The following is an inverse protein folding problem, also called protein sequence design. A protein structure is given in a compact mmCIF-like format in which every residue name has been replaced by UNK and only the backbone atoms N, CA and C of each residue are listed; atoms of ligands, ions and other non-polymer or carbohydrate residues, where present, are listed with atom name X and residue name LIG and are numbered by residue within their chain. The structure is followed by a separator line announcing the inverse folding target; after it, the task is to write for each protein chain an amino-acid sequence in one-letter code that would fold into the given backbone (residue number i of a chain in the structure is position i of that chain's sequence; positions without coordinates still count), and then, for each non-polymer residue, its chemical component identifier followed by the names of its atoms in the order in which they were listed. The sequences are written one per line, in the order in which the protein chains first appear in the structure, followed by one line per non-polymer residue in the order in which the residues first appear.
data_IF_592672468043
#
_entry.id   IF_592672468043
#
_cell.length_a   1.000
_cell.length_b   1.000
_cell.length_c   1.000
_cell.angle_alpha   90.00
_cell.angle_beta   90.00
_cell.angle_gamma   90.00
#
_symmetry.space_group_name_H-M   'P 1'
#
loop_
_entity.id
_entity.type
_entity.pdbx_description
1 polymer ?
#
# COMPACT_ATOMS: atom_id res chain seq x y z
N UNK A 1 25.36 -8.43 -5.00
CA UNK A 1 25.01 -7.45 -4.52
C UNK A 1 23.66 -6.37 -4.72
N UNK A 2 23.61 -5.31 -3.94
CA UNK A 2 22.58 -5.14 -4.46
C UNK A 2 22.79 -3.85 -5.79
N UNK A 3 21.68 -3.80 -6.25
CA UNK A 3 22.06 -2.56 -7.50
C UNK A 3 21.56 -1.25 -6.50
N UNK A 4 22.64 -0.21 -6.59
CA UNK A 4 22.07 0.81 -6.21
C UNK A 4 21.74 1.90 -7.48
N UNK A 5 20.48 2.85 -7.21
CA UNK A 5 20.27 4.08 -8.23
C UNK A 5 20.21 5.24 -7.80
N UNK A 6 20.71 6.23 -7.58
CA UNK A 6 21.06 7.79 -7.18
C UNK A 6 20.88 8.66 -8.46
N UNK A 7 20.43 9.82 -8.10
CA UNK A 7 19.85 10.93 -9.11
C UNK A 7 21.05 11.31 -9.02
N UNK A 8 22.19 11.82 -10.85
CA UNK A 8 22.98 12.48 -10.65
C UNK A 8 22.40 13.68 -10.62
N UNK A 9 21.33 14.01 -10.88
CA UNK A 9 20.62 15.34 -10.83
C UNK A 9 19.09 15.21 -10.90
N UNK A 10 18.58 16.17 -9.74
CA UNK A 10 17.74 15.84 -9.25
C UNK A 10 16.50 16.61 -10.58
N UNK A 11 15.69 15.82 -11.13
CA UNK A 11 14.53 16.20 -12.06
C UNK A 11 12.98 17.00 -11.31
N UNK A 12 12.75 17.55 -12.05
CA UNK A 12 11.05 17.97 -11.85
C UNK A 12 10.00 17.65 -12.51
N UNK A 13 10.62 16.63 -14.01
CA UNK A 13 9.72 15.89 -14.78
C UNK A 13 9.75 14.73 -13.85
N UNK A 14 8.56 14.15 -14.18
CA UNK A 14 8.38 12.57 -13.88
C UNK A 14 8.81 11.54 -14.75
N UNK A 15 9.72 10.49 -13.64
CA UNK A 15 10.08 9.50 -14.34
C UNK A 15 9.57 8.53 -14.15
N UNK A 16 9.28 7.29 -15.28
CA UNK A 16 8.83 6.26 -15.10
C UNK A 16 9.95 4.81 -15.46
N UNK A 17 9.77 3.84 -14.52
CA UNK A 17 11.14 2.86 -14.64
C UNK A 17 10.39 1.56 -15.26
N UNK A 18 9.60 1.67 -16.42
CA UNK A 18 9.19 0.88 -17.41
C UNK A 18 9.86 -0.63 -17.65
N UNK A 19 9.29 -2.22 -16.35
CA UNK A 19 10.35 -3.38 -16.04
C UNK A 19 11.57 -3.19 -14.86
N UNK A 20 11.84 -1.77 -14.81
CA UNK A 20 13.34 -2.09 -13.67
C UNK A 20 12.42 -3.07 -12.36
N UNK A 21 12.70 -3.67 -12.33
CA UNK A 21 12.32 -4.76 -10.99
C UNK A 21 13.26 -6.39 -11.07
N UNK A 22 13.60 -6.52 -9.91
CA UNK A 22 14.99 -7.20 -9.46
C UNK A 22 14.80 -9.02 -10.31
N UNK A 23 14.06 -9.58 -10.79
CA UNK A 23 13.62 -10.65 -11.76
C UNK A 23 14.15 -10.48 -12.75
N UNK A 24 14.06 -8.90 -13.76
CA UNK A 24 14.53 -8.64 -14.92
C UNK A 24 15.55 -7.98 -14.92
N UNK A 25 17.12 -7.76 -14.02
CA UNK A 25 18.25 -7.39 -14.30
C UNK A 25 19.40 -8.46 -13.28
N UNK A 26 18.53 -9.46 -12.75
CA UNK A 26 19.59 -9.49 -12.05
C UNK A 26 20.81 -10.89 -12.93
N UNK A 27 20.38 -11.12 -14.03
CA UNK A 27 22.10 -11.70 -15.06
C UNK A 27 22.36 -10.51 -15.85
N UNK A 28 21.78 -9.18 -15.74
CA UNK A 28 22.08 -7.97 -16.56
C UNK A 28 23.55 -7.74 -16.02
N UNK A 29 24.43 -7.24 -17.59
CA UNK A 29 25.49 -6.67 -16.70
C UNK A 29 24.97 -5.34 -16.41
N UNK A 30 26.43 -4.40 -15.82
CA UNK A 30 25.78 -3.04 -15.69
C UNK A 30 25.95 -2.30 -16.83
N UNK A 31 26.62 -2.06 -17.75
CA UNK A 31 26.44 -1.71 -19.35
C UNK A 31 24.78 -1.66 -19.80
N UNK A 32 24.41 -3.28 -19.76
CA UNK A 32 23.56 -3.43 -19.79
C UNK A 32 22.45 -2.68 -19.73
N UNK A 33 22.22 -2.40 -18.04
CA UNK A 33 21.46 -2.01 -16.72
C UNK A 33 21.19 -0.43 -17.13
N UNK A 34 22.64 0.31 -17.58
CA UNK A 34 22.60 1.61 -17.47
C UNK A 34 21.76 1.92 -18.98
N UNK A 35 22.01 0.76 -19.88
CA UNK A 35 21.45 1.51 -21.07
C UNK A 35 20.00 1.40 -21.12
N UNK A 36 19.23 0.57 -19.91
CA UNK A 36 17.85 0.47 -19.96
C UNK A 36 17.17 1.90 -20.08
N UNK A 37 15.91 1.87 -21.14
CA UNK A 37 15.02 2.77 -21.31
C UNK A 37 14.22 3.52 -20.18
N UNK A 38 14.14 4.78 -19.85
CA UNK A 38 13.03 4.59 -18.94
C UNK A 38 12.38 5.91 -19.48
N UNK A 39 11.38 6.46 -18.89
CA UNK A 39 10.51 7.64 -19.58
C UNK A 39 10.15 8.72 -18.53
N UNK A 40 11.41 9.57 -18.81
CA UNK A 40 11.19 11.47 -18.59
C UNK A 40 10.57 12.17 -19.18
N UNK A 41 9.22 12.11 -18.28
CA UNK A 41 8.18 13.04 -19.40
C UNK A 41 7.88 12.77 -20.27
N UNK A 42 7.98 12.77 -21.50
CA UNK A 42 7.42 12.09 -23.00
C UNK A 42 9.00 11.39 -23.62
N UNK A 43 10.13 11.56 -22.94
CA UNK A 43 11.04 11.25 -23.82
C UNK A 43 11.65 10.20 -23.20
N UNK A 44 11.90 9.08 -24.24
CA UNK A 44 12.61 7.38 -23.44
C UNK A 44 14.23 8.12 -23.77
N UNK A 45 14.78 7.84 -22.44
CA UNK A 45 16.23 8.06 -22.37
C UNK A 45 17.24 6.81 -21.41
N UNK A 46 18.34 6.88 -22.05
CA UNK A 46 18.59 5.46 -21.41
C UNK A 46 18.81 6.07 -19.37
N UNK A 47 18.70 4.91 -18.38
CA UNK A 47 18.90 4.90 -16.75
C UNK A 47 19.87 5.83 -16.93
N UNK A 48 21.67 5.22 -17.55
CA UNK A 48 22.66 6.23 -16.92
C UNK A 48 22.54 7.91 -17.24
N UNK A 49 21.54 8.88 -17.97
CA UNK A 49 21.56 9.88 -18.50
C UNK A 49 21.03 10.73 -17.50
N UNK A 50 20.21 9.99 -16.72
CA UNK A 50 19.24 10.71 -14.84
C UNK A 50 20.08 10.38 -13.68
N UNK A 51 20.52 8.67 -13.89
CA UNK A 51 20.90 8.70 -12.75
C UNK A 51 22.34 7.61 -12.84
N UNK A 52 22.73 7.72 -12.06
CA UNK A 52 24.23 6.43 -11.18
C UNK A 52 24.17 5.65 -10.92
N UNK A 53 24.41 4.43 -11.84
CA UNK A 53 23.85 3.18 -11.14
C UNK A 53 25.46 2.15 -10.38
N UNK A 54 25.58 1.70 -9.74
CA UNK A 54 26.48 0.94 -8.80
C UNK A 54 26.07 -0.49 -8.58
N UNK A 55 26.57 -1.52 -8.33
CA UNK A 55 26.36 -2.81 -7.85
C UNK A 55 25.68 -3.76 -9.19
N UNK A 56 25.09 -4.75 -8.62
CA UNK A 56 25.04 -5.99 -9.63
C UNK A 56 23.82 -6.83 -9.77
N UNK A 57 22.56 -6.04 -8.70
CA UNK A 57 21.78 -6.98 -8.35
C UNK A 57 21.62 -7.88 -8.44
N UNK A 58 22.95 -9.50 -7.82
CA UNK A 58 23.27 -10.47 -8.09
C UNK A 58 22.12 -11.02 -6.77
N UNK A 59 21.60 -10.48 -5.62
CA UNK A 59 20.93 -10.85 -4.67
C UNK A 59 19.71 -10.17 -4.71
N UNK A 60 19.07 -9.86 -5.91
CA UNK A 60 17.52 -10.07 -6.12
C UNK A 60 17.03 -8.33 -5.63
N UNK A 61 18.18 -7.83 -5.26
CA UNK A 61 17.92 -6.27 -4.47
C UNK A 61 18.30 -4.79 -5.28
N UNK A 62 17.02 -3.82 -5.18
CA UNK A 62 17.52 -2.86 -5.96
C UNK A 62 17.29 -1.85 -4.96
N UNK A 63 18.22 -1.00 -4.51
CA UNK A 63 18.30 0.39 -3.96
C UNK A 63 17.76 1.70 -4.51
N UNK A 64 16.98 2.44 -4.12
CA UNK A 64 16.96 3.82 -4.40
C UNK A 64 17.32 4.53 -3.84
N UNK A 65 18.40 5.68 -3.89
CA UNK A 65 18.66 6.61 -2.77
C UNK A 65 18.62 7.99 -3.00
N UNK A 66 17.77 8.53 -2.55
CA UNK A 66 17.13 9.93 -2.77
C UNK A 66 15.96 9.93 -2.74
N UNK A 67 15.68 11.20 -3.21
CA UNK A 67 14.24 11.57 -3.45
C UNK A 67 13.76 11.07 -4.78
N UNK A 68 12.67 10.30 -4.89
CA UNK A 68 11.78 9.58 -5.71
C UNK A 68 10.38 9.70 -5.63
N UNK A 69 10.10 11.28 -5.77
CA UNK A 69 8.60 11.64 -5.82
C UNK A 69 7.94 11.70 -6.83
N UNK A 70 8.58 12.38 -7.70
CA UNK A 70 8.83 12.45 -9.51
C UNK A 70 8.52 10.75 -10.38
N UNK A 71 9.26 9.79 -9.29
CA UNK A 71 9.30 8.37 -9.77
C UNK A 71 8.14 7.40 -9.52
N UNK A 72 7.33 7.36 -11.07
CA UNK A 72 6.28 6.61 -10.03
C UNK A 72 6.49 5.28 -11.28
N UNK A 73 5.25 4.48 -10.58
CA UNK A 73 5.35 3.03 -10.91
C UNK A 73 6.72 1.99 -10.42
N UNK A 74 7.17 2.68 -9.30
CA UNK A 74 8.27 1.85 -9.11
C UNK A 74 7.88 0.20 -8.46
N UNK A 75 8.72 -1.06 -9.34
CA UNK A 75 8.00 -2.31 -8.73
C UNK A 75 6.39 -2.53 -9.56
N UNK A 76 6.26 -1.93 -10.50
CA UNK A 76 4.84 -2.28 -10.84
C UNK A 76 5.31 -3.76 -12.29
N UNK A 77 4.20 -4.86 -11.50
CA UNK A 77 4.12 -6.03 -11.61
C UNK A 77 5.39 -6.94 -11.53
N UNK A 78 6.09 -6.45 -9.78
CA UNK A 78 6.88 -7.26 -9.75
C UNK A 78 7.21 -8.38 -8.95
N UNK A 79 7.31 -9.68 -9.15
CA UNK A 79 6.71 -11.05 -8.91
C UNK A 79 7.71 -11.82 -7.62
N UNK A 80 9.40 -11.20 -7.71
CA UNK A 80 10.17 -11.61 -6.33
C UNK A 80 11.31 -10.62 -5.96
N UNK A 81 11.86 -10.70 -5.28
CA UNK A 81 13.25 -9.82 -5.34
C UNK A 81 12.76 -9.04 -3.90
N UNK A 82 13.27 -7.75 -3.77
CA UNK A 82 13.44 -6.41 -2.91
C UNK A 82 13.56 -5.43 -3.88
N UNK A 83 12.40 -4.33 -3.19
CA UNK A 83 13.10 -3.45 -3.60
C UNK A 83 13.33 -1.68 -2.42
N UNK A 84 14.18 -1.65 -2.22
CA UNK A 84 14.27 -0.65 -0.76
C UNK A 84 14.20 0.90 -1.72
N UNK A 85 13.56 2.47 -1.47
CA UNK A 85 13.64 3.29 -1.58
C UNK A 85 13.61 3.95 -0.50
N UNK A 86 15.11 4.81 -0.46
CA UNK A 86 15.86 5.24 0.64
C UNK A 86 15.52 6.76 0.33
N UNK A 87 14.16 7.26 0.52
CA UNK A 87 13.47 8.08 0.53
C UNK A 87 12.22 8.20 0.56
N UNK A 88 11.35 9.56 -0.94
CA UNK A 88 9.82 9.31 -0.67
C UNK A 88 9.53 8.65 -2.55
N UNK A 89 9.02 8.08 -2.77
CA UNK A 89 8.54 7.39 -3.65
C UNK A 89 7.22 8.13 -4.73
N UNK A 90 6.96 7.82 -5.48
CA UNK A 90 5.94 8.61 -6.34
C UNK A 90 4.89 7.73 -6.08
N UNK A 91 3.76 7.98 -7.41
CA UNK A 91 2.71 7.20 -7.44
C UNK A 91 2.62 6.02 -8.07
N UNK A 92 1.68 5.26 -7.67
CA UNK A 92 1.56 3.76 -8.36
C UNK A 92 2.27 2.65 -7.91
N UNK A 93 3.06 3.06 -6.90
CA UNK A 93 4.39 2.55 -6.45
C UNK A 93 3.92 0.29 -6.27
N UNK A 94 4.13 -0.99 -6.73
CA UNK A 94 3.91 -1.92 -6.75
C UNK A 94 2.76 -1.88 -7.22
N UNK A 95 2.36 -1.43 -8.21
CA UNK A 95 0.95 -1.06 -9.47
C UNK A 95 0.85 -2.97 -10.02
N UNK A 96 -0.06 -3.52 -9.40
CA UNK A 96 -0.23 -4.91 -9.93
C UNK A 96 0.89 -6.04 -9.76
N UNK A 97 1.63 -5.67 -8.59
CA UNK A 97 2.75 -6.08 -7.59
C UNK A 97 1.70 -7.91 -7.63
N UNK A 98 2.66 -8.75 -7.73
CA UNK A 98 2.56 -10.26 -7.54
C UNK A 98 3.02 -11.41 -6.60
N UNK A 99 4.50 -11.05 -5.76
CA UNK A 99 5.43 -11.22 -5.17
C UNK A 99 6.84 -10.18 -4.59
N UNK A 100 7.54 -11.01 -3.75
CA UNK A 100 8.68 -10.03 -3.70
C UNK A 100 8.28 -9.26 -2.62
N UNK A 101 8.83 -7.60 -2.11
CA UNK A 101 9.45 -6.74 -0.83
C UNK A 101 9.17 -5.62 -1.18
N UNK A 102 8.68 -4.38 -1.04
CA UNK A 102 9.14 -3.04 -1.64
C UNK A 102 9.06 -2.34 -0.03
N UNK A 103 9.94 -1.97 0.46
CA UNK A 103 9.97 -0.88 1.69
C UNK A 103 10.59 0.52 1.26
N UNK A 104 9.68 1.44 1.47
CA UNK A 104 9.94 3.17 1.15
C UNK A 104 9.80 3.34 2.77
N UNK A 105 11.48 4.46 3.02
CA UNK A 105 11.41 4.93 4.12
C UNK A 105 11.04 6.39 4.35
N UNK A 106 10.34 7.11 3.50
CA UNK A 106 9.62 8.16 3.50
C UNK A 106 8.18 7.77 2.87
N UNK A 107 8.01 9.32 2.18
CA UNK A 107 6.37 9.33 1.67
C UNK A 107 6.32 7.96 0.47
N UNK A 108 5.36 8.22 0.10
CA UNK A 108 4.39 7.53 -0.95
C UNK A 108 3.41 8.51 -1.84
N UNK A 109 3.62 7.92 -2.79
CA UNK A 109 2.07 8.90 -3.43
C UNK A 109 0.77 8.03 -3.79
N UNK A 110 -0.04 8.98 -4.06
CA UNK A 110 -1.44 8.19 -4.73
C UNK A 110 -1.15 6.33 -5.29
N UNK A 111 -2.06 5.79 -5.17
CA UNK A 111 -2.04 4.03 -5.75
C UNK A 111 -1.23 3.71 -5.49
N UNK A 112 -0.52 3.32 -4.27
CA UNK A 112 0.22 2.69 -3.52
C UNK A 112 -0.30 0.78 -3.77
N UNK A 113 0.33 0.04 -4.09
CA UNK A 113 -0.70 -1.10 -4.38
C UNK A 113 -2.14 -1.54 -4.98
N UNK A 114 -1.77 -0.52 -5.82
CA UNK A 114 -3.17 -0.41 -7.39
C UNK A 114 -3.05 -1.50 -7.76
N UNK A 115 -4.47 -2.62 -7.62
CA UNK A 115 -4.04 -3.71 -7.54
C UNK A 115 -3.40 -5.07 -7.71
N UNK A 116 -2.87 -4.86 -6.97
CA UNK A 116 -1.60 -6.02 -6.02
C UNK A 116 -2.66 -7.47 -5.81
N UNK A 117 -1.67 -8.17 -6.11
CA UNK A 117 -2.28 -9.74 -5.92
C UNK A 117 -1.42 -10.36 -4.84
N UNK A 118 -0.18 -10.17 -4.75
CA UNK A 118 0.79 -10.38 -3.55
C UNK A 118 2.08 -10.01 -3.51
N UNK A 119 2.35 -10.26 -2.02
CA UNK A 119 3.82 -9.54 -2.02
C UNK A 119 3.32 -8.61 -0.57
N UNK A 120 4.53 -8.07 -0.12
CA UNK A 120 4.98 -7.14 0.43
C UNK A 120 5.25 -5.74 0.60
N UNK A 121 4.24 -4.91 0.33
CA UNK A 121 4.87 -3.22 0.38
C UNK A 121 4.57 -2.77 2.18
N UNK A 122 6.11 -1.73 2.39
CA UNK A 122 6.34 -1.12 3.67
C UNK A 122 6.70 0.08 3.39
N UNK A 123 5.71 0.96 4.15
CA UNK A 123 6.12 2.69 4.36
C UNK A 123 6.31 3.22 5.38
N UNK A 124 7.64 3.70 5.64
CA UNK A 124 8.00 4.26 6.68
C UNK A 124 6.86 5.25 7.11
N UNK A 125 6.82 6.30 5.92
CA UNK A 125 5.63 7.64 5.99
C UNK A 125 4.34 7.33 5.91
N UNK A 126 3.73 8.51 5.36
CA UNK A 126 2.30 8.44 4.08
C UNK A 126 2.37 7.65 3.52
N UNK A 127 0.92 7.48 2.81
CA UNK A 127 0.75 7.36 1.50
C UNK A 127 -0.43 7.79 1.07
N UNK A 128 -0.29 8.62 -0.22
CA UNK A 128 -1.26 9.01 -1.01
C UNK A 128 -2.95 8.65 -0.86
N UNK A 129 -3.75 9.02 -2.02
CA UNK A 129 -5.14 8.16 -2.39
C UNK A 129 -4.77 7.16 -2.55
N UNK A 130 -6.05 6.22 -2.34
CA UNK A 130 -6.24 5.22 -3.39
C UNK A 130 -5.43 3.77 -3.24
N UNK A 131 -4.96 3.86 -2.06
CA UNK A 131 -3.78 2.59 -1.60
C UNK A 131 -4.57 1.68 -2.03
N UNK A 132 -3.87 0.94 -2.56
CA UNK A 132 -4.58 -1.07 -2.65
C UNK A 132 -5.74 -0.81 -3.39
N UNK A 133 -6.52 0.26 -3.84
CA UNK A 133 -7.44 0.45 -4.87
C UNK A 133 -7.41 0.11 -6.20
N UNK A 134 -8.62 0.55 -7.11
CA UNK A 134 -9.03 -0.07 -8.18
C UNK A 134 -8.67 1.22 -8.82
N UNK A 135 -7.90 1.14 -9.91
CA UNK A 135 -7.65 2.05 -11.19
C UNK A 135 -9.15 2.21 -11.87
N UNK A 136 -9.43 3.48 -12.55
CA UNK A 136 -10.68 3.90 -13.16
C UNK A 136 -11.00 2.81 -14.35
N UNK A 137 -12.61 2.59 -14.07
CA UNK A 137 -12.66 1.51 -15.25
C UNK A 137 -12.43 0.13 -14.68
N UNK A 138 -11.80 -0.49 -13.43
CA UNK A 138 -11.34 -1.38 -13.28
C UNK A 138 -12.70 -2.23 -12.28
N UNK A 139 -12.52 -3.62 -11.98
CA UNK A 139 -13.76 -3.68 -11.14
C UNK A 139 -13.31 -4.56 -10.16
N UNK A 140 -12.24 -4.74 -9.93
CA UNK A 140 -11.44 -4.97 -8.91
C UNK A 140 -9.90 -4.46 -8.59
N UNK A 141 -9.73 -4.28 -6.96
CA UNK A 141 -8.64 -3.32 -6.32
C UNK A 141 -7.70 -4.40 -6.10
N UNK A 142 -6.72 -4.05 -5.02
CA UNK A 142 -6.05 -4.94 -4.16
C UNK A 142 -6.87 -6.64 -4.19
N UNK A 143 -6.24 -7.61 -4.78
CA UNK A 143 -6.95 -9.10 -4.50
C UNK A 143 -5.67 -9.98 -3.44
N UNK A 144 -4.89 -9.48 -3.28
CA UNK A 144 -3.78 -10.20 -2.24
C UNK A 144 -2.81 -9.50 -2.02
N UNK A 145 -1.79 -9.63 -0.79
CA UNK A 145 -0.74 -9.05 -0.21
C UNK A 145 -1.20 -9.09 0.89
N UNK A 146 0.23 -7.55 1.35
CA UNK A 146 0.30 -6.86 2.55
C UNK A 146 0.89 -5.51 2.54
N UNK A 147 0.09 -4.68 2.78
CA UNK A 147 0.59 -3.27 2.78
C UNK A 147 0.58 -2.49 3.97
N UNK A 148 1.90 -1.71 4.88
CA UNK A 148 1.88 -1.65 5.83
C UNK A 148 2.49 -0.52 5.78
N UNK A 149 1.89 0.39 6.77
CA UNK A 149 2.13 2.31 6.27
C UNK A 149 1.98 2.93 7.77
N UNK A 150 3.24 3.22 7.85
CA UNK A 150 3.50 3.90 9.73
C UNK A 150 2.85 5.22 9.71
N UNK A 151 2.62 6.02 8.49
CA UNK A 151 2.23 7.01 8.65
C UNK A 151 0.63 6.96 8.14
N UNK A 152 -0.10 8.48 7.78
CA UNK A 152 -1.35 8.58 7.41
C UNK A 152 -1.52 8.13 5.85
N UNK A 153 -2.53 8.00 5.73
CA UNK A 153 -3.26 7.63 4.23
C UNK A 153 -4.14 8.58 4.15
N UNK A 154 -3.95 9.03 2.50
CA UNK A 154 -5.26 9.65 1.90
C UNK A 154 -6.54 9.07 1.54
N UNK A 155 -7.58 9.68 0.67
CA UNK A 155 -8.93 9.16 0.85
C UNK A 155 -8.99 7.59 -0.22
N UNK A 156 -9.97 7.07 0.23
CA UNK A 156 -10.28 5.72 -0.85
C UNK A 156 -9.23 4.65 -0.67
N UNK A 157 -8.92 4.31 0.39
CA UNK A 157 -7.92 3.40 0.95
C UNK A 157 -8.65 1.99 0.82
N UNK A 158 -8.04 1.24 0.06
CA UNK A 158 -8.94 -0.68 0.02
C UNK A 158 -9.97 0.04 -1.69
N UNK A 159 -10.12 0.62 -1.96
CA UNK A 159 -10.97 1.19 -2.98
C UNK A 159 -11.42 -0.74 -4.20
N UNK A 160 -12.61 -0.95 -3.62
CA UNK A 160 -12.82 -2.23 -4.46
C UNK A 160 -12.07 -3.21 -3.91
N UNK A 161 -11.05 -3.37 -3.00
CA UNK A 161 -10.29 -4.55 -2.27
C UNK A 161 -11.18 -5.61 -2.58
N UNK A 162 -10.39 -6.94 -2.86
CA UNK A 162 -11.15 -8.04 -3.11
C UNK A 162 -10.41 -9.11 -2.12
N UNK A 163 -9.36 -9.11 -1.39
CA UNK A 163 -8.59 -9.76 -0.48
C UNK A 163 -7.27 -8.94 0.02
N UNK A 164 -6.24 -9.21 0.99
CA UNK A 164 -5.21 -8.94 1.27
C UNK A 164 -5.65 -7.76 2.35
N UNK A 165 -4.39 -7.73 3.33
CA UNK A 165 -4.20 -6.84 4.40
C UNK A 165 -4.16 -5.51 4.48
N UNK A 166 -4.30 -4.66 4.35
CA UNK A 166 -4.01 -2.66 4.47
C UNK A 166 -3.98 -2.39 5.98
N UNK A 167 -2.85 -2.14 6.42
CA UNK A 167 -2.67 -1.97 7.96
C UNK A 167 -2.07 -0.10 8.26
N UNK A 168 -2.73 0.41 8.77
CA UNK A 168 -2.23 2.03 8.53
C UNK A 168 -2.06 2.59 10.12
N UNK A 169 -0.51 2.84 10.43
CA UNK A 169 -0.48 3.14 11.70
C UNK A 169 -0.95 4.64 12.19
N UNK A 170 -1.22 5.33 11.48
CA UNK A 170 -1.68 6.99 10.82
C UNK A 170 -3.02 6.92 11.20
N UNK A 171 -3.86 8.18 10.35
CA UNK A 171 -5.21 8.50 10.28
C UNK A 171 -5.42 8.49 8.88
N UNK A 172 -6.91 7.88 8.21
CA UNK A 172 -7.06 7.49 7.03
C UNK A 172 -7.97 8.72 6.51
N UNK A 173 -8.29 9.51 5.28
CA UNK A 173 -8.81 9.93 4.66
C UNK A 173 -10.58 9.02 4.69
N UNK A 174 -11.19 9.63 4.13
CA UNK A 174 -12.39 9.79 3.70
C UNK A 174 -12.53 8.19 2.46
N UNK A 175 -13.87 7.61 2.87
CA UNK A 175 -14.46 6.04 2.13
C UNK A 175 -13.54 5.35 2.21
N UNK A 176 -12.65 5.22 3.26
CA UNK A 176 -11.96 3.87 3.55
C UNK A 176 -12.87 2.84 3.17
N UNK A 177 -12.57 1.26 2.60
CA UNK A 177 -13.14 0.25 1.81
C UNK A 177 -14.30 0.71 1.09
N UNK A 178 -14.17 2.18 0.62
CA UNK A 178 -15.80 1.78 -0.78
C UNK A 178 -15.70 1.32 -2.04
N UNK A 179 -16.57 0.37 -1.80
CA UNK A 179 -17.34 -0.72 -2.44
C UNK A 179 -16.62 -1.95 -2.07
N UNK A 180 -15.61 -2.06 -1.34
CA UNK A 180 -14.97 -3.40 -0.57
C UNK A 180 -15.79 -4.30 -0.49
N UNK A 181 -15.01 -5.60 -1.50
CA UNK A 181 -16.18 -7.15 -2.06
C UNK A 181 -15.09 -7.58 -0.90
N UNK A 182 -13.96 -7.85 -0.23
CA UNK A 182 -13.71 -8.10 0.92
C UNK A 182 -11.95 -7.93 1.28
N UNK A 183 -11.43 -8.65 2.05
CA UNK A 183 -10.43 -8.47 2.48
C UNK A 183 -10.01 -7.35 4.19
N UNK A 184 -9.39 -6.94 4.51
CA UNK A 184 -9.13 -6.42 5.97
C UNK A 184 -7.93 -5.23 5.60
N UNK A 185 -9.11 -4.36 6.45
CA UNK A 185 -8.47 -3.12 6.73
C UNK A 185 -8.27 -2.78 8.14
N UNK A 186 -6.91 -1.86 8.81
CA UNK A 186 -6.55 -1.81 10.19
C UNK A 186 -5.93 -0.25 9.93
N UNK A 187 -6.56 0.50 10.89
CA UNK A 187 -6.46 1.89 10.86
C UNK A 187 -6.44 2.42 12.43
N UNK A 188 -5.58 2.47 12.56
CA UNK A 188 -4.85 2.87 14.16
C UNK A 188 -5.08 4.49 14.94
N UNK A 189 -5.00 5.25 13.97
CA UNK A 189 -5.66 6.18 14.00
C UNK A 189 -6.99 6.35 13.20
N UNK A 190 -7.60 8.36 13.08
CA UNK A 190 -8.64 8.29 13.03
C UNK A 190 -9.17 7.89 11.86
N UNK A 191 -10.13 7.74 11.24
CA UNK A 191 -10.75 6.92 9.88
C UNK A 191 -11.99 8.26 9.57
N UNK A 192 -11.94 8.89 8.32
CA UNK A 192 -12.58 10.01 7.78
C UNK A 192 -13.87 9.39 7.04
N UNK A 193 -14.94 10.04 6.80
CA UNK A 193 -16.14 10.22 6.78
C UNK A 193 -16.33 8.86 5.42
N UNK A 194 -17.48 8.32 5.74
CA UNK A 194 -18.31 7.36 5.11
C UNK A 194 -17.34 5.91 5.24
N UNK A 195 -16.50 5.42 5.89
CA UNK A 195 -15.86 4.42 5.87
C UNK A 195 -17.00 3.44 5.17
N UNK A 196 -16.72 2.27 4.49
CA UNK A 196 -17.19 0.77 4.21
C UNK A 196 -18.60 1.43 3.37
N UNK A 197 -18.45 2.95 2.84
CA UNK A 197 -20.01 2.69 1.96
C UNK A 197 -19.77 2.15 0.63
N UNK A 198 -20.31 0.77 0.50
CA UNK A 198 -20.89 -0.07 -0.46
C UNK A 198 -20.28 -1.36 -0.72
N UNK A 199 -20.19 -1.44 0.56
CA UNK A 199 -18.82 -2.42 1.11
C UNK A 199 -19.81 -3.76 0.47
N UNK A 200 -19.92 -5.07 0.02
CA UNK A 200 -19.88 -6.70 0.18
C UNK A 200 -19.99 -7.35 1.40
N UNK A 201 -19.02 -7.17 1.63
CA UNK A 201 -17.94 -7.68 2.79
C UNK A 201 -16.33 -7.18 3.07
N UNK A 202 -15.82 -8.27 4.15
CA UNK A 202 -14.53 -7.60 4.41
C UNK A 202 -14.74 -7.29 6.09
N UNK A 203 -13.25 -6.99 6.74
CA UNK A 203 -13.79 -6.33 7.92
C UNK A 203 -12.63 -5.17 7.79
N UNK A 204 -13.39 -3.74 8.44
CA UNK A 204 -12.86 -2.40 8.88
C UNK A 204 -12.72 -2.64 10.24
N UNK A 205 -10.87 -2.74 10.96
CA UNK A 205 -10.66 -2.34 12.27
C UNK A 205 -10.48 -0.63 12.52
N UNK A 206 -11.19 0.17 12.66
CA UNK A 206 -11.24 1.25 13.13
C UNK A 206 -11.22 1.62 14.47
N UNK A 207 -9.49 1.62 14.96
CA UNK A 207 -9.60 1.05 16.08
C UNK A 207 -8.77 2.67 17.12
N UNK A 208 -8.21 3.65 16.07
CA UNK A 208 -8.24 5.06 16.45
C UNK A 208 -9.82 5.97 16.76
N UNK A 209 -9.99 6.51 17.88
CA UNK A 209 -10.60 7.70 18.23
C UNK A 209 -11.07 8.04 16.76
N UNK A 210 -12.65 7.53 16.76
CA UNK A 210 -13.17 8.21 15.28
C UNK A 210 -14.42 9.03 15.52
N UNK A 211 -15.02 10.44 15.92
CA UNK A 211 -16.22 11.21 15.89
C UNK A 211 -17.34 11.31 14.99
N UNK A 212 -16.50 10.34 13.58
CA UNK A 212 -17.34 10.72 12.71
C UNK A 212 -18.19 8.89 12.43
N UNK A 213 -19.93 9.57 12.41
CA UNK A 213 -21.04 8.61 12.72
C UNK A 213 -20.77 7.71 11.28
N UNK A 214 -21.03 6.78 11.46
CA UNK A 214 -21.16 5.45 9.77
C UNK A 214 -22.20 5.99 9.47
N UNK A 215 -22.17 5.65 7.79
CA UNK A 215 -23.62 5.48 7.44
C UNK A 215 -24.71 4.99 8.13
N UNK A 216 -25.87 5.34 7.62
CA UNK A 216 -26.86 5.20 8.25
C UNK A 216 -27.98 3.60 8.44
N UNK A 217 -27.18 3.17 6.91
CA UNK A 217 -27.07 1.63 6.42
C UNK A 217 -26.31 0.61 7.19
N UNK A 218 -25.21 0.78 8.37
CA UNK A 218 -24.75 -0.39 9.14
C UNK A 218 -25.79 0.02 10.32
N UNK A 219 -25.98 -1.35 10.92
CA UNK A 219 -26.60 -1.99 11.95
C UNK A 219 -25.67 -2.46 13.14
N UNK A 220 -25.87 -1.33 14.64
CA UNK A 220 -25.04 -1.93 15.25
C UNK A 220 -25.32 -3.92 15.82
N UNK A 221 -24.22 -4.74 16.15
CA UNK A 221 -24.34 -5.81 16.14
C UNK A 221 -23.94 -5.57 17.94
N UNK A 222 -23.92 -5.31 18.49
CA UNK A 222 -23.61 -5.04 19.87
C UNK A 222 -21.96 -5.15 20.13
N UNK A 223 -21.72 -5.01 21.37
CA UNK A 223 -20.07 -4.86 21.62
C UNK A 223 -19.40 -6.54 21.27
N UNK A 224 -18.15 -6.41 21.12
CA UNK A 224 -17.41 -7.68 21.08
C UNK A 224 -15.53 -7.52 21.25
N UNK A 225 -15.33 -8.84 21.53
CA UNK A 225 -14.18 -8.82 22.02
C UNK A 225 -13.35 -9.68 20.60
N UNK A 226 -14.22 -9.98 19.33
CA UNK A 226 -13.78 -11.44 18.90
C UNK A 226 -12.01 -11.71 18.53
N UNK A 227 -12.34 -13.27 18.81
CA UNK A 227 -10.60 -13.75 18.83
C UNK A 227 -9.88 -13.18 17.53
N UNK A 228 -10.48 -12.41 16.19
CA UNK A 228 -9.93 -11.86 15.36
C UNK A 228 -8.99 -10.72 15.31
N UNK A 229 -9.05 -10.08 16.28
CA UNK A 229 -8.91 -8.91 16.91
C UNK A 229 -7.36 -9.61 17.96
N UNK A 230 -6.96 -10.24 18.29
CA UNK A 230 -5.37 -10.33 19.58
C UNK A 230 -4.60 -11.05 18.02
N UNK A 231 -5.26 -12.16 17.13
CA UNK A 231 -5.16 -12.68 15.62
C UNK A 231 -4.37 -11.39 14.82
N UNK A 232 -5.16 -11.01 14.28
CA UNK A 232 -4.33 -9.59 13.90
C UNK A 232 -3.40 -9.16 14.20
N UNK A 233 -3.42 -8.64 15.60
CA UNK A 233 -2.52 -7.98 15.93
C UNK A 233 -1.15 -8.54 16.44
N UNK A 234 -1.30 -9.69 16.64
CA UNK A 234 -0.15 -10.70 16.72
C UNK A 234 0.48 -10.52 15.09
N UNK A 235 -0.48 -11.02 14.10
CA UNK A 235 0.16 -10.50 12.26
C UNK A 235 1.23 -9.87 12.33
N UNK A 236 0.16 -8.65 13.11
CA UNK A 236 0.86 -6.87 12.35
C UNK A 236 1.88 -7.30 13.33
N UNK A 237 2.08 -7.71 14.34
CA UNK A 237 3.33 -7.09 15.51
C UNK A 237 4.23 -8.53 14.88
N UNK A 238 4.26 -9.62 14.60
CA UNK A 238 5.19 -10.65 13.63
C UNK A 238 5.77 -9.66 12.32
N UNK A 239 5.20 -8.97 11.84
CA UNK A 239 5.81 -8.28 10.98
C UNK A 239 6.27 -7.20 11.37
N UNK A 240 6.44 -6.94 12.44
CA UNK A 240 7.43 -5.34 13.05
C UNK A 240 6.15 -4.22 12.45
N UNK A 241 5.18 -4.45 12.49
CA UNK A 241 4.28 -3.09 12.33
C UNK A 241 4.04 -2.61 13.46
N UNK A 242 3.60 -3.30 14.33
CA UNK A 242 3.09 -2.50 15.97
C UNK A 242 4.09 -3.11 16.75
N UNK A 243 4.09 -2.80 17.84
CA UNK A 243 4.84 -2.86 19.00
C UNK A 243 3.60 -3.15 20.33
N UNK A 244 2.63 -2.42 20.32
CA UNK A 244 1.62 -2.31 21.60
C UNK A 244 0.71 -3.05 20.94
N UNK A 245 -0.03 -4.31 21.85
CA UNK A 245 -0.64 -5.29 21.57
C UNK A 245 -1.96 -4.64 22.20
N UNK A 246 -2.47 -3.49 23.43
CA UNK A 246 -3.19 -3.32 23.74
C UNK A 246 -4.51 -2.44 23.05
N UNK A 247 -4.46 -2.10 21.59
CA UNK A 247 -5.52 -1.94 21.01
C UNK A 247 -6.22 -2.87 20.43
N UNK A 248 -5.53 -4.28 20.37
CA UNK A 248 -6.29 -5.45 19.99
C UNK A 248 -6.97 -6.42 20.80
N UNK A 249 -6.95 -5.74 22.32
CA UNK A 249 -7.22 -6.43 22.89
C UNK A 249 -8.04 -6.14 23.87
N UNK A 250 -8.94 -5.01 23.63
CA UNK A 250 -10.09 -4.37 24.24
C UNK A 250 -11.50 -4.88 23.41
N UNK A 251 -12.76 -4.42 24.05
CA UNK A 251 -13.84 -4.54 23.59
C UNK A 251 -13.76 -3.25 22.39
N UNK A 252 -15.10 -3.63 21.20
CA UNK A 252 -15.20 -2.92 20.03
C UNK A 252 -16.78 -3.11 20.17
N UNK A 253 -17.11 -2.08 19.66
CA UNK A 253 -18.53 -1.98 19.09
C UNK A 253 -18.38 -2.71 17.13
N UNK A 254 -19.29 -3.63 17.13
CA UNK A 254 -19.59 -4.28 16.39
C UNK A 254 -20.83 -3.60 15.08
N UNK A 255 -20.52 -3.19 13.84
CA UNK A 255 -21.50 -3.19 12.72
C UNK A 255 -21.26 -3.74 11.74
N UNK A 256 -22.89 -4.23 11.10
CA UNK A 256 -22.88 -5.18 9.84
C UNK A 256 -23.26 -4.21 9.05
N UNK A 257 -22.96 -4.06 7.74
CA UNK A 257 -23.22 -3.26 6.74
C UNK A 257 -22.44 -3.52 5.37
N UNK A 258 -22.59 -3.25 4.32
CA UNK A 258 -23.59 -1.78 3.89
C UNK A 258 -24.67 -2.90 3.48
N UNK A 259 -25.81 -2.42 4.26
CA UNK A 259 -27.18 -2.68 3.88
C UNK A 259 -27.75 -2.28 2.84
N UNK A 260 -27.15 -1.17 2.22
CA UNK A 260 -27.21 -1.20 0.46
C UNK A 260 -26.51 -1.62 -0.67
N UNK A 261 -26.17 -2.36 -0.32
CA UNK A 261 -25.66 -3.93 -0.77
C UNK A 261 -26.15 -5.69 -0.18
N UNK A 262 -24.57 -6.12 0.09
CA UNK A 262 -25.12 -7.73 0.79
C UNK A 262 -25.22 -7.19 2.04
N UNK A 263 -24.52 -6.63 3.03
CA UNK A 263 -24.51 -6.28 4.75
C UNK A 263 -23.86 -7.59 5.22
N UNK A 264 -22.80 -7.89 4.28
CA UNK A 264 -21.71 -8.97 5.12
C UNK A 264 -20.72 -8.48 5.64
N UNK A 265 -19.93 -7.17 5.33
CA UNK A 265 -18.93 -6.46 5.56
C UNK A 265 -19.33 -6.06 7.38
N UNK A 266 -18.31 -5.67 8.24
CA UNK A 266 -18.18 -5.48 9.10
C UNK A 266 -17.07 -4.34 9.31
N UNK A 267 -17.34 -4.11 10.57
CA UNK A 267 -16.52 -2.73 11.18
C UNK A 267 -16.64 -2.82 12.60
N UNK A 268 -15.43 -3.11 13.15
CA UNK A 268 -15.00 -3.04 14.50
C UNK A 268 -14.76 -1.04 14.91
N UNK A 269 -15.34 -0.44 15.66
CA UNK A 269 -14.97 0.59 15.92
C UNK A 269 -14.54 0.59 17.39
N UNK A 270 -13.43 1.23 17.44
CA UNK A 270 -13.22 2.00 19.41
C UNK A 270 -14.15 2.58 19.92
N UNK A 271 -15.03 2.25 21.27
CA UNK A 271 -15.71 2.44 21.97
C UNK A 271 -15.15 3.48 22.69
#
# INVERSE_FOLDING_TARGET
MALCISYRKASTLPVHFPGLVPESIGEASLAEIEQLPILHGRYQVPLAELFEVTGDASDMRLEFHGDFSHAHSIGAEMTEGTIHVNGNAGHNVGIRMRGGEIHISGDAGDSLGCEMIGGTIRVGGSAGNLVGGARSGSRRGMAGGTILIGGAVGDQAGYRMRRGLIAIGGSAGKLTGYNMLAGTIVVLGKCGARAGAGMKRGTLFLLGESAEELLPTYRSAGTTNAAVLPLIGRHLQSLGFIENMQPFEQNYELFHGDFVTLGRGEILLSS
#
